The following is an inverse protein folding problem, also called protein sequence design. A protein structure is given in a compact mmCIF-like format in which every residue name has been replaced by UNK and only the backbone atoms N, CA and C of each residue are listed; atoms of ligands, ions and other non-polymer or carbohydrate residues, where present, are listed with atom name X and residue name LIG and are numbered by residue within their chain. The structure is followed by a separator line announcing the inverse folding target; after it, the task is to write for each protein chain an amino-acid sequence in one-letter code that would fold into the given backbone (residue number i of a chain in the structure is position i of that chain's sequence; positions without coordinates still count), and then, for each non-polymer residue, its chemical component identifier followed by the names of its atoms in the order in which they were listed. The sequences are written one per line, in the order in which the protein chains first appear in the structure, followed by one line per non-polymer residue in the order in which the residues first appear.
data_IF_074841103001
#
_entry.id   IF_074841103001
#
_cell.length_a   1.000
_cell.length_b   1.000
_cell.length_c   1.000
_cell.angle_alpha   90.00
_cell.angle_beta   90.00
_cell.angle_gamma   90.00
#
_symmetry.space_group_name_H-M   'P 1'
#
loop_
_entity.id
_entity.type
_entity.pdbx_description
1 polymer ?
#
# COMPACT_ATOMS: atom_id res chain seq x y z
N UNK A 1 57.11 62.94 38.30
CA UNK A 1 56.73 62.44 36.28
C UNK A 1 57.52 61.19 36.81
N UNK A 2 56.43 60.48 36.62
CA UNK A 2 56.46 59.12 36.83
C UNK A 2 56.11 58.43 35.05
N UNK A 3 57.26 57.76 34.61
CA UNK A 3 56.98 56.98 33.32
C UNK A 3 56.76 56.03 33.50
N UNK A 4 55.81 55.23 32.88
CA UNK A 4 55.05 53.96 33.35
C UNK A 4 55.98 53.05 31.88
N UNK A 5 56.57 51.59 32.55
CA UNK A 5 56.83 50.91 31.92
C UNK A 5 55.87 50.17 31.25
N UNK A 6 55.99 49.81 29.74
CA UNK A 6 54.66 48.69 29.03
C UNK A 6 55.21 47.66 28.61
N UNK A 7 54.46 46.85 28.92
CA UNK A 7 54.51 45.04 28.92
C UNK A 7 54.54 44.68 27.73
N UNK A 8 55.34 44.03 26.82
CA UNK A 8 55.15 43.24 25.47
C UNK A 8 55.29 41.71 25.67
N UNK A 9 53.33 41.52 24.89
CA UNK A 9 53.14 40.26 25.14
C UNK A 9 54.13 39.28 23.77
N UNK A 10 54.56 38.10 24.15
CA UNK A 10 54.78 37.28 23.12
C UNK A 10 54.06 36.85 21.90
N UNK A 11 54.82 36.50 21.02
CA UNK A 11 54.30 36.04 19.33
C UNK A 11 53.92 34.76 19.58
N UNK A 12 52.75 34.11 19.27
CA UNK A 12 52.44 32.36 18.88
C UNK A 12 53.43 31.87 17.59
N UNK A 13 53.88 31.08 18.10
CA UNK A 13 54.48 30.04 16.73
C UNK A 13 53.38 29.61 15.46
N UNK A 14 53.99 29.17 14.41
CA UNK A 14 53.30 28.99 13.35
C UNK A 14 51.98 27.85 13.16
N UNK A 15 51.35 28.02 12.88
CA UNK A 15 50.17 26.57 12.71
C UNK A 15 51.02 25.67 11.61
N UNK A 16 51.05 24.22 12.23
CA UNK A 16 51.83 23.39 11.08
C UNK A 16 50.17 22.88 9.93
N UNK A 17 50.68 22.60 8.95
CA UNK A 17 49.86 22.42 8.22
C UNK A 17 48.96 20.67 8.54
N UNK A 18 47.92 20.36 8.71
CA UNK A 18 47.34 19.24 8.90
C UNK A 18 46.92 18.78 8.00
N UNK A 19 47.30 17.87 7.46
CA UNK A 19 47.27 16.66 6.48
C UNK A 19 45.68 16.10 6.25
N UNK A 20 44.80 16.86 5.76
CA UNK A 20 43.44 16.18 5.59
C UNK A 20 43.72 15.00 5.17
N UNK A 21 43.73 13.68 5.88
CA UNK A 21 42.72 12.34 5.46
C UNK A 21 41.44 12.56 4.94
N UNK A 22 41.41 12.30 3.66
CA UNK A 22 39.65 12.06 3.10
C UNK A 22 39.96 10.85 3.56
N UNK A 23 38.89 10.81 4.86
CA UNK A 23 37.95 9.18 4.90
C UNK A 23 37.60 8.95 3.37
N UNK A 24 37.45 8.02 3.12
CA UNK A 24 36.49 7.43 2.01
C UNK A 24 34.92 7.61 2.70
N UNK A 25 34.25 8.18 1.78
CA UNK A 25 32.64 8.41 2.17
C UNK A 25 32.45 6.55 1.79
N UNK A 26 31.34 6.13 3.02
CA UNK A 26 30.84 4.72 2.57
C UNK A 26 29.98 5.24 1.91
N UNK A 27 29.95 4.32 0.57
CA UNK A 27 28.69 4.52 -0.03
C UNK A 27 27.63 3.63 0.31
N UNK A 28 26.73 4.03 1.13
CA UNK A 28 25.48 3.79 1.43
C UNK A 28 24.38 3.35 0.42
N UNK A 29 25.16 3.02 -0.72
CA UNK A 29 24.61 1.77 -1.45
C UNK A 29 24.06 0.50 -1.24
N UNK A 30 22.69 0.21 -1.56
CA UNK A 30 22.46 -1.62 -1.24
C UNK A 30 22.47 -2.12 -0.26
N UNK A 31 22.03 -1.69 1.03
CA UNK A 31 21.56 -2.21 2.13
C UNK A 31 20.23 -2.52 2.02
N UNK A 32 19.44 -2.09 1.16
CA UNK A 32 17.51 -1.97 1.32
C UNK A 32 17.30 -3.66 0.23
N UNK A 33 17.91 -3.59 -0.83
CA UNK A 33 17.48 -4.60 -1.55
C UNK A 33 17.61 -6.16 -0.69
N UNK A 34 18.64 -6.15 -0.04
CA UNK A 34 18.52 -7.66 1.13
C UNK A 34 17.37 -7.67 1.81
N UNK A 35 16.95 -6.49 2.47
CA UNK A 35 15.54 -7.16 3.74
C UNK A 35 14.08 -7.34 2.73
N UNK A 36 14.22 -6.53 1.70
CA UNK A 36 12.79 -7.06 0.96
C UNK A 36 12.83 -8.27 0.49
N UNK A 37 13.62 -8.85 -0.05
CA UNK A 37 13.81 -9.85 -0.77
C UNK A 37 13.73 -10.52 0.23
N UNK A 38 14.35 -10.80 1.62
CA UNK A 38 13.80 -11.30 2.75
C UNK A 38 12.48 -11.55 3.46
N UNK A 39 11.36 -10.34 2.56
CA UNK A 39 9.95 -10.47 3.09
C UNK A 39 9.34 -11.94 2.68
N UNK A 40 9.48 -11.93 1.64
CA UNK A 40 8.53 -12.82 0.34
C UNK A 40 9.44 -14.56 0.24
N UNK A 41 10.48 -14.28 0.47
CA UNK A 41 11.19 -16.11 1.03
C UNK A 41 10.49 -15.96 2.38
N UNK A 42 10.89 -15.23 3.61
CA UNK A 42 9.62 -15.42 4.73
C UNK A 42 8.40 -15.57 4.20
N UNK A 43 7.61 -15.20 3.49
CA UNK A 43 6.10 -15.67 3.29
C UNK A 43 6.66 -17.16 2.36
N UNK A 44 7.28 -17.02 1.37
CA UNK A 44 7.30 -18.75 1.21
C UNK A 44 7.68 -19.88 1.97
N UNK A 45 8.67 -19.53 3.20
CA UNK A 45 8.90 -20.35 3.89
C UNK A 45 7.56 -20.85 5.21
N UNK A 46 6.37 -19.49 5.53
CA UNK A 46 5.92 -19.96 6.32
C UNK A 46 4.59 -20.68 5.47
N UNK A 47 4.67 -20.26 4.67
CA UNK A 47 3.78 -21.07 3.66
C UNK A 47 4.05 -22.78 3.10
N UNK A 48 5.65 -23.06 3.72
CA UNK A 48 6.13 -24.21 3.78
C UNK A 48 5.63 -24.93 4.89
N UNK A 49 5.47 -24.50 5.90
CA UNK A 49 5.15 -24.61 7.61
C UNK A 49 3.89 -24.56 8.31
N UNK A 50 2.74 -24.46 6.83
CA UNK A 50 1.29 -24.81 7.06
C UNK A 50 0.63 -25.58 6.56
N UNK A 51 1.24 -26.74 7.29
CA UNK A 51 0.43 -28.02 7.39
C UNK A 51 -0.28 -28.26 8.68
N UNK A 52 0.02 -27.06 9.70
CA UNK A 52 -1.10 -27.18 10.50
C UNK A 52 -2.07 -26.02 11.17
N UNK A 53 -3.03 -26.14 10.56
CA UNK A 53 -4.36 -25.34 10.60
C UNK A 53 -5.06 -25.73 11.53
N UNK A 54 -6.08 -25.25 12.30
CA UNK A 54 -7.54 -25.66 13.05
C UNK A 54 -7.84 -26.18 12.29
N UNK A 55 -9.07 -26.77 12.48
CA UNK A 55 -10.16 -28.02 11.38
C UNK A 55 -11.33 -27.11 11.63
N UNK A 56 -11.11 -26.31 9.99
CA UNK A 56 -11.77 -26.01 9.30
C UNK A 56 -13.38 -26.57 8.67
N UNK A 57 -13.86 -25.63 9.22
CA UNK A 57 -15.57 -26.15 9.21
C UNK A 57 -15.83 -26.51 7.60
N UNK A 58 -16.74 -26.56 8.09
CA UNK A 58 -17.68 -27.09 6.44
C UNK A 58 -18.04 -26.46 6.00
N UNK A 59 -18.53 -24.89 6.70
CA UNK A 59 -18.99 -23.94 6.33
C UNK A 59 -17.94 -22.57 5.87
N UNK A 60 -16.98 -23.23 6.31
CA UNK A 60 -15.83 -22.03 5.66
C UNK A 60 -16.13 -21.78 4.24
N UNK A 61 -15.67 -20.23 3.77
CA UNK A 61 -15.90 -19.82 2.34
C UNK A 61 -14.27 -19.19 1.97
N UNK A 62 -13.85 -19.97 1.25
CA UNK A 62 -12.65 -19.31 0.63
C UNK A 62 -12.76 -18.63 -0.28
N UNK A 63 -11.83 -17.35 -0.16
CA UNK A 63 -11.86 -15.80 -1.18
C UNK A 63 -10.28 -16.53 -1.78
N UNK A 64 -10.31 -16.49 -3.03
CA UNK A 64 -9.07 -16.80 -3.59
C UNK A 64 -8.78 -15.03 -4.68
N UNK A 65 -7.61 -14.99 -4.11
CA UNK A 65 -7.02 -13.50 -4.61
C UNK A 65 -5.96 -13.16 -5.79
N UNK A 66 -6.30 -12.76 -7.03
CA UNK A 66 -5.07 -12.59 -7.65
C UNK A 66 -4.42 -11.49 -7.83
N UNK A 67 -3.50 -11.38 -8.28
CA UNK A 67 -1.86 -10.09 -8.25
C UNK A 67 -2.64 -8.93 -8.56
N UNK A 68 -3.30 -8.64 -9.67
CA UNK A 68 -4.43 -7.23 -10.15
C UNK A 68 -4.96 -6.78 -8.42
N UNK A 69 -5.94 -7.68 -7.72
CA UNK A 69 -6.35 -6.99 -6.41
C UNK A 69 -5.10 -6.80 -5.70
N UNK A 70 -4.29 -7.34 -5.19
CA UNK A 70 -3.02 -7.14 -4.89
C UNK A 70 -2.49 -5.18 -4.80
N UNK A 71 -2.31 -4.99 -6.24
CA UNK A 71 -1.52 -4.07 -6.94
C UNK A 71 -2.72 -2.65 -6.50
N UNK A 72 -3.92 -3.01 -7.14
CA UNK A 72 -5.11 -2.13 -7.53
C UNK A 72 -5.60 -1.75 -6.63
N UNK A 73 -6.48 -2.88 -5.80
CA UNK A 73 -7.18 -2.87 -4.92
C UNK A 73 -7.20 -3.37 -3.22
N UNK A 74 -5.57 -3.37 -2.93
CA UNK A 74 -4.92 -4.01 -1.68
C UNK A 74 -6.04 -3.31 -0.35
N UNK A 75 -6.40 -1.81 -0.86
CA UNK A 75 -7.42 -1.38 0.34
C UNK A 75 -8.79 -2.06 0.57
N UNK A 76 -9.41 -2.04 -0.51
CA UNK A 76 -10.54 -2.81 -0.46
C UNK A 76 -10.39 -4.36 0.55
N UNK A 77 -9.53 -5.19 0.08
CA UNK A 77 -9.34 -6.31 0.60
C UNK A 77 -8.64 -6.47 1.73
N UNK A 78 -8.15 -5.21 2.45
CA UNK A 78 -7.37 -5.21 3.88
C UNK A 78 -8.86 -4.71 4.29
N UNK A 79 -9.41 -3.63 4.23
CA UNK A 79 -10.73 -3.60 4.68
C UNK A 79 -11.60 -4.77 5.16
N UNK A 80 -11.63 -5.44 3.80
CA UNK A 80 -12.53 -6.76 4.19
C UNK A 80 -12.17 -7.76 5.19
N UNK A 81 -10.76 -7.89 5.00
CA UNK A 81 -10.49 -8.81 5.88
C UNK A 81 -10.56 -8.21 7.21
N UNK A 82 -10.15 -7.13 7.92
CA UNK A 82 -10.45 -6.26 9.43
C UNK A 82 -12.22 -6.69 9.39
N UNK A 83 -12.86 -6.20 8.56
CA UNK A 83 -14.34 -6.51 8.51
C UNK A 83 -14.33 -8.29 9.00
N UNK A 84 -14.18 -9.17 8.50
CA UNK A 84 -14.36 -10.72 8.38
C UNK A 84 -14.05 -10.58 10.03
N UNK A 85 -12.58 -9.91 10.33
CA UNK A 85 -12.29 -10.57 11.54
C UNK A 85 -12.91 -9.84 12.75
N UNK A 86 -13.52 -9.02 12.27
CA UNK A 86 -14.24 -8.23 13.62
C UNK A 86 -15.84 -8.67 13.60
N UNK A 87 -16.39 -9.26 12.48
CA UNK A 87 -17.56 -10.60 12.75
C UNK A 87 -17.34 -11.60 13.54
N UNK A 88 -16.02 -11.91 13.02
CA UNK A 88 -16.04 -13.49 13.13
C UNK A 88 -16.64 -14.48 12.45
N UNK A 89 -16.35 -13.89 11.23
CA UNK A 89 -17.23 -14.66 9.66
C UNK A 89 -15.93 -15.70 9.12
N UNK A 90 -16.17 -17.19 9.29
CA UNK A 90 -15.62 -18.37 8.57
C UNK A 90 -15.51 -17.85 6.83
N UNK A 91 -14.62 -17.16 6.55
CA UNK A 91 -14.17 -16.81 5.49
C UNK A 91 -12.39 -16.75 5.70
N UNK A 92 -12.01 -17.20 4.94
CA UNK A 92 -10.30 -17.29 4.51
C UNK A 92 -9.95 -16.84 3.17
N UNK A 93 -8.92 -15.30 3.04
CA UNK A 93 -8.39 -15.65 2.09
C UNK A 93 -7.45 -15.76 1.72
N UNK A 94 -7.23 -16.83 0.53
CA UNK A 94 -6.21 -17.64 0.34
C UNK A 94 -5.50 -16.93 -1.26
N UNK A 95 -4.38 -17.05 -0.78
CA UNK A 95 -3.09 -16.38 -1.80
C UNK A 95 -2.16 -17.49 -2.40
N UNK A 96 -2.63 -17.50 -3.68
CA UNK A 96 -2.13 -18.13 -4.53
C UNK A 96 -0.37 -18.26 -4.53
N UNK A 97 0.03 -19.19 -4.81
CA UNK A 97 1.68 -19.41 -5.25
C UNK A 97 2.33 -18.53 -5.85
N UNK A 98 1.10 -18.64 -7.15
CA UNK A 98 1.69 -18.13 -8.37
C UNK A 98 1.87 -16.25 -8.15
N UNK A 99 1.11 -15.96 -7.40
CA UNK A 99 0.57 -14.37 -6.73
C UNK A 99 1.80 -13.88 -5.98
N UNK A 100 1.62 -14.56 -5.12
CA UNK A 100 3.33 -14.76 -4.41
C UNK A 100 4.75 -14.31 -5.50
N UNK A 101 4.76 -15.27 -5.92
CA UNK A 101 6.03 -15.48 -7.22
C UNK A 101 6.03 -14.01 -8.06
N UNK A 102 4.54 -13.69 -8.78
CA UNK A 102 4.47 -12.30 -9.55
C UNK A 102 4.76 -11.41 -8.57
N UNK A 103 4.17 -10.44 -7.64
CA UNK A 103 4.35 -9.25 -7.02
C UNK A 103 6.39 -9.63 -6.38
N UNK A 104 7.14 -11.21 -5.97
CA UNK A 104 8.92 -11.03 -5.88
C UNK A 104 9.30 -10.42 -7.28
N UNK A 105 8.77 -11.04 -8.10
CA UNK A 105 9.12 -10.26 -9.79
C UNK A 105 9.21 -8.93 -9.74
N UNK A 106 7.99 -8.20 -9.32
CA UNK A 106 7.41 -6.78 -9.49
C UNK A 106 8.14 -6.02 -8.75
N UNK A 107 8.83 -6.56 -7.29
CA UNK A 107 9.55 -5.32 -6.17
C UNK A 107 10.57 -4.59 -7.62
N UNK A 108 11.34 -5.49 -8.58
CA UNK A 108 12.14 -4.95 -9.39
C UNK A 108 11.80 -3.74 -10.62
N UNK A 109 10.17 -4.05 -10.70
CA UNK A 109 9.75 -3.50 -11.58
C UNK A 109 9.42 -1.70 -11.29
N UNK A 110 10.08 -0.57 -11.98
CA UNK A 110 10.19 0.79 -11.17
C UNK A 110 8.66 1.60 -11.56
N UNK A 111 7.70 0.62 -12.33
CA UNK A 111 6.63 1.09 -12.09
C UNK A 111 5.25 0.29 -11.08
N UNK A 112 5.65 -0.96 -10.63
CA UNK A 112 5.03 -1.74 -9.80
C UNK A 112 5.33 -2.16 -8.70
N UNK A 113 7.16 -1.77 -8.06
CA UNK A 113 7.69 -1.95 -6.82
C UNK A 113 7.01 -1.37 -6.15
N UNK A 114 7.12 -0.44 -5.90
CA UNK A 114 6.22 0.43 -4.55
C UNK A 114 5.19 -0.58 -4.29
N UNK A 115 4.36 -0.75 -5.05
CA UNK A 115 2.75 -1.39 -5.12
C UNK A 115 2.91 -2.53 -4.30
N UNK A 116 3.79 -3.40 -5.45
CA UNK A 116 4.52 -5.30 -4.69
C UNK A 116 5.04 -5.26 -3.64
N UNK A 117 5.84 -3.74 -2.98
CA UNK A 117 6.23 -4.40 -1.41
C UNK A 117 5.48 -4.16 -0.53
N UNK A 118 4.56 -3.10 -1.10
CA UNK A 118 3.30 -2.86 -0.31
C UNK A 118 2.14 -3.88 0.24
N UNK A 119 1.94 -4.42 -0.99
CA UNK A 119 0.83 -5.86 -0.75
C UNK A 119 2.06 -7.22 -0.07
N UNK A 120 3.02 -7.26 -0.93
CA UNK A 120 4.35 -8.07 0.28
C UNK A 120 4.28 -8.00 1.68
N UNK A 121 4.62 -6.56 1.97
CA UNK A 121 4.50 -6.57 3.69
C UNK A 121 3.46 -6.60 4.80
N UNK A 122 2.08 -6.37 3.59
CA UNK A 122 1.01 -6.55 4.46
C UNK A 122 0.41 -8.16 4.34
N UNK A 123 0.91 -8.98 3.13
CA UNK A 123 0.71 -10.55 2.89
C UNK A 123 1.58 -10.86 3.99
N UNK A 124 2.60 -10.80 4.56
CA UNK A 124 3.76 -11.53 5.08
C UNK A 124 3.36 -11.08 6.95
N UNK A 125 2.48 -9.94 7.31
CA UNK A 125 2.13 -9.72 8.56
C UNK A 125 0.58 -10.42 8.59
N UNK A 126 -0.31 -10.49 7.53
CA UNK A 126 -1.76 -11.49 7.94
C UNK A 126 -1.47 -12.81 7.72
N UNK A 127 -0.75 -13.69 7.27
CA UNK A 127 0.04 -15.23 7.37
C UNK A 127 0.55 -15.20 8.36
N UNK A 128 1.88 -14.55 8.90
CA UNK A 128 2.12 -14.28 10.14
C UNK A 128 1.14 -14.84 11.49
N UNK A 129 0.02 -13.69 11.12
CA UNK A 129 -1.05 -14.12 12.32
C UNK A 129 -2.07 -15.06 11.97
N UNK A 130 -2.09 -15.77 11.12
CA UNK A 130 -3.30 -17.35 10.67
C UNK A 130 -4.68 -16.96 11.40
N UNK A 131 -4.86 -15.73 11.04
CA UNK A 131 -6.56 -16.41 11.38
C UNK A 131 -7.54 -15.90 9.96
N UNK A 132 -7.37 -14.64 9.06
CA UNK A 132 -7.92 -14.72 8.04
C UNK A 132 -7.67 -14.75 7.15
N UNK A 133 -5.82 -14.80 6.22
CA UNK A 133 -5.79 -14.89 5.15
C UNK A 133 -4.64 -16.02 5.24
N UNK A 134 -4.17 -16.24 4.42
CA UNK A 134 -3.01 -17.87 4.32
C UNK A 134 -2.81 -17.84 2.64
N UNK A 135 -1.85 -18.32 2.65
CA UNK A 135 -1.09 -18.57 1.15
C UNK A 135 -1.38 -19.74 1.00
N UNK A 136 -1.61 -20.37 -0.22
CA UNK A 136 -1.17 -21.48 -1.10
C UNK A 136 0.19 -22.94 -0.66
N UNK A 137 0.11 -23.17 0.31
CA UNK A 137 1.15 -24.39 0.36
C UNK A 137 1.54 -25.24 -1.41
N UNK A 138 2.66 -25.64 -1.27
CA UNK A 138 3.07 -26.87 -2.50
C UNK A 138 1.84 -27.73 -2.72
N UNK A 139 1.36 -28.42 -1.81
CA UNK A 139 1.00 -29.57 -2.74
C UNK A 139 -0.70 -28.98 -2.41
N UNK A 140 -0.95 -27.87 -2.37
CA UNK A 140 -2.73 -27.37 -2.65
C UNK A 140 -3.26 -27.20 -3.50
N UNK A 141 -2.71 -27.94 -5.06
CA UNK A 141 -2.86 -28.18 -6.17
C UNK A 141 -3.88 -29.15 -6.91
N UNK A 142 -4.20 -28.90 -8.13
CA UNK A 142 -4.99 -30.00 -8.81
C UNK A 142 -3.87 -30.51 -9.86
N UNK A 143 -2.78 -30.23 -9.64
CA UNK A 143 -1.64 -30.23 -10.71
C UNK A 143 -1.39 -32.18 -10.16
N UNK A 144 -1.39 -33.15 -11.18
CA UNK A 144 -1.04 -34.67 -11.10
C UNK A 144 0.36 -34.79 -10.23
N UNK A 145 1.31 -33.88 -10.29
CA UNK A 145 2.56 -33.69 -9.68
C UNK A 145 2.61 -33.44 -8.08
N UNK A 146 1.42 -32.95 -7.69
CA UNK A 146 1.16 -32.77 -6.02
C UNK A 146 2.39 -31.34 -6.04
N UNK A 147 2.44 -30.50 -6.72
CA UNK A 147 3.16 -29.46 -6.54
C UNK A 147 2.71 -28.67 -7.56
N UNK A 148 2.12 -27.03 -7.07
CA UNK A 148 1.85 -26.03 -8.30
C UNK A 148 2.98 -25.53 -9.11
N UNK A 149 4.11 -25.40 -8.21
CA UNK A 149 5.79 -25.51 -9.14
C UNK A 149 6.07 -26.13 -10.29
N UNK A 150 5.71 -27.06 -9.87
CA UNK A 150 6.20 -28.42 -11.05
C UNK A 150 5.15 -28.27 -12.23
N UNK A 151 6.13 -27.72 -12.68
CA UNK A 151 5.58 -27.68 -14.54
C UNK A 151 5.82 -29.34 -14.80
N UNK A 152 4.67 -29.55 -15.97
CA UNK A 152 4.84 -30.82 -16.88
C UNK A 152 4.97 -30.47 -18.52
N UNK A 153 5.90 -31.60 -18.46
CA UNK A 153 6.40 -31.56 -19.73
C UNK A 153 5.33 -31.72 -20.64
N UNK A 154 5.30 -30.41 -22.11
CA UNK A 154 4.03 -30.19 -22.81
C UNK A 154 2.78 -29.09 -22.19
N UNK A 155 3.10 -28.80 -21.03
CA UNK A 155 2.10 -27.54 -21.18
C UNK A 155 2.75 -26.35 -21.79
N UNK A 156 1.80 -25.58 -22.21
CA UNK A 156 2.34 -24.46 -22.81
C UNK A 156 2.76 -23.38 -22.09
N UNK A 157 3.60 -22.78 -22.79
CA UNK A 157 4.68 -21.46 -22.15
C UNK A 157 3.75 -20.54 -22.59
N UNK A 158 2.86 -19.77 -21.54
CA UNK A 158 2.24 -18.21 -22.27
C UNK A 158 2.26 -17.53 -21.22
N UNK A 159 1.36 -16.59 -21.20
CA UNK A 159 1.64 -15.16 -20.62
C UNK A 159 0.21 -15.48 -19.23
N UNK A 160 -0.57 -16.64 -19.79
CA UNK A 160 -1.55 -17.17 -18.99
C UNK A 160 -1.03 -18.44 -18.05
N UNK A 161 -0.01 -18.85 -18.13
CA UNK A 161 0.28 -19.79 -17.05
C UNK A 161 0.19 -19.68 -15.54
N UNK A 162 0.27 -18.12 -15.37
CA UNK A 162 0.23 -17.79 -14.04
C UNK A 162 -1.79 -18.19 -13.70
N UNK A 163 -2.15 -17.41 -14.61
CA UNK A 163 -3.59 -17.58 -14.58
C UNK A 163 -4.39 -19.11 -14.38
N UNK A 164 -3.70 -20.15 -15.39
CA UNK A 164 -3.66 -21.01 -14.97
C UNK A 164 -3.36 -21.93 -13.73
N UNK A 165 -2.33 -21.32 -12.92
CA UNK A 165 -1.75 -21.57 -11.43
C UNK A 165 -2.86 -21.17 -10.49
N UNK A 166 -3.20 -19.63 -10.87
CA UNK A 166 -4.23 -19.31 -10.04
C UNK A 166 -5.33 -19.97 -9.99
N UNK A 167 -6.09 -20.54 -11.65
CA UNK A 167 -7.32 -21.45 -11.52
C UNK A 167 -7.15 -22.87 -11.30
N UNK A 168 -6.17 -23.31 -10.78
CA UNK A 168 -5.70 -24.72 -10.31
C UNK A 168 -5.27 -24.09 -8.74
N UNK A 169 -5.52 -23.21 -8.28
CA UNK A 169 -5.81 -23.42 -6.62
C UNK A 169 -7.22 -23.10 -6.22
N UNK A 170 -7.73 -22.26 -7.29
CA UNK A 170 -9.33 -22.35 -6.83
C UNK A 170 -9.81 -22.99 -7.24
N UNK A 171 -9.51 -24.81 -8.03
CA UNK A 171 -9.81 -26.04 -8.05
C UNK A 171 -9.75 -26.84 -7.11
N UNK A 172 -8.67 -26.14 -6.25
CA UNK A 172 -8.18 -27.74 -5.47
C UNK A 172 -8.54 -26.86 -4.11
N UNK A 173 -9.40 -25.46 -3.66
CA UNK A 173 -10.04 -25.30 -2.28
C UNK A 173 -11.29 -25.50 -2.57
N UNK A 174 -11.99 -25.29 -3.79
CA UNK A 174 -13.80 -25.74 -3.89
C UNK A 174 -13.93 -27.12 -4.40
N UNK A 175 -12.62 -28.06 -3.93
CA UNK A 175 -13.20 -29.42 -3.88
C UNK A 175 -12.92 -29.43 -2.43
N UNK A 176 -12.63 -28.97 -1.42
CA UNK A 176 -12.77 -28.90 0.18
C UNK A 176 -14.17 -27.88 0.44
N UNK A 177 -13.86 -26.86 -0.25
CA UNK A 177 -14.64 -25.32 0.38
C UNK A 177 -15.32 -24.70 -0.14
N UNK A 178 -16.53 -24.00 -0.25
CA UNK A 178 -17.28 -23.05 -0.68
C UNK A 178 -16.08 -21.98 -1.20
N UNK A 179 -15.81 -22.14 -2.27
CA UNK A 179 -14.31 -21.20 -3.23
C UNK A 179 -15.36 -20.55 -3.99
N UNK A 180 -14.90 -18.96 -4.11
CA UNK A 180 -14.95 -18.17 -4.78
C UNK A 180 -13.69 -17.42 -5.42
N UNK A 181 -13.57 -16.83 -6.72
CA UNK A 181 -12.11 -15.84 -7.18
C UNK A 181 -12.52 -14.48 -7.02
N UNK A 182 -11.50 -13.91 -6.34
CA UNK A 182 -11.81 -12.36 -6.49
C UNK A 182 -10.97 -12.12 -7.45
N UNK A 183 -11.21 -11.43 -8.40
CA UNK A 183 -10.28 -10.50 -9.27
C UNK A 183 -11.02 -9.52 -10.21
N UNK A 184 -10.07 -8.73 -10.42
CA UNK A 184 -10.19 -7.11 -11.99
C UNK A 184 -9.81 -8.02 -13.00
N UNK A 185 -9.71 -9.37 -13.46
CA UNK A 185 -9.62 -9.00 -14.78
C UNK A 185 -10.56 -10.40 -15.57
N UNK A 186 -11.16 -9.29 -16.15
CA UNK A 186 -12.80 -10.08 -17.06
C UNK A 186 -12.21 -11.50 -17.83
N UNK A 187 -10.89 -11.80 -18.48
CA UNK A 187 -10.50 -12.85 -18.53
C UNK A 187 -10.76 -14.24 -17.80
N UNK A 188 -9.70 -14.09 -16.57
CA UNK A 188 -9.55 -15.15 -15.37
C UNK A 188 -11.00 -15.14 -15.03
N UNK A 189 -11.89 -14.26 -14.88
CA UNK A 189 -13.44 -14.14 -14.36
C UNK A 189 -14.11 -15.52 -15.39
N UNK A 190 -14.65 -14.89 -16.29
CA UNK A 190 -15.06 -15.90 -17.67
C UNK A 190 -14.53 -17.81 -17.45
N UNK A 191 -13.22 -17.27 -16.93
CA UNK A 191 -12.64 -18.62 -16.71
C UNK A 191 -12.52 -19.63 -15.84
N UNK A 192 -12.76 -18.97 -14.91
CA UNK A 192 -13.37 -19.25 -13.53
C UNK A 192 -14.69 -20.11 -13.43
N UNK A 193 -15.32 -19.27 -13.82
CA UNK A 193 -16.73 -19.47 -13.77
C UNK A 193 -17.11 -20.21 -14.99
N UNK A 194 -16.67 -20.25 -16.05
CA UNK A 194 -16.68 -21.73 -16.76
C UNK A 194 -16.19 -23.01 -16.71
N UNK A 195 -15.38 -23.41 -15.46
CA UNK A 195 -15.20 -24.68 -14.47
C UNK A 195 -16.07 -24.07 -13.31
N UNK A 196 -16.69 -23.27 -13.12
CA UNK A 196 -18.07 -23.60 -12.27
C UNK A 196 -17.65 -22.78 -10.68
N UNK A 197 -16.16 -22.04 -10.79
CA UNK A 197 -15.57 -21.53 -9.80
C UNK A 197 -16.68 -20.17 -9.48
N UNK A 198 -16.87 -19.34 -8.98
CA UNK A 198 -17.80 -18.53 -8.96
C UNK A 198 -16.84 -16.68 -8.58
N UNK A 199 -17.12 -15.63 -9.48
CA UNK A 199 -15.70 -14.88 -9.35
C UNK A 199 -16.85 -13.69 -9.08
N UNK A 200 -16.05 -12.46 -8.66
CA UNK A 200 -15.96 -11.46 -8.56
C UNK A 200 -15.29 -10.25 -8.64
N UNK A 201 -15.87 -9.11 -9.27
CA UNK A 201 -14.95 -7.86 -9.38
C UNK A 201 -15.03 -7.22 -8.13
N UNK A 202 -13.49 -6.18 -7.79
CA UNK A 202 -13.76 -5.05 -6.67
C UNK A 202 -14.89 -4.24 -6.89
N UNK A 203 -15.95 -4.14 -6.08
CA UNK A 203 -17.10 -3.38 -5.75
C UNK A 203 -16.95 -2.81 -4.11
N UNK A 204 -17.43 -3.39 -2.95
CA UNK A 204 -16.93 -2.71 -1.88
C UNK A 204 -17.24 -4.25 -0.81
N UNK A 205 -17.10 -4.50 0.80
CA UNK A 205 -16.77 -5.34 1.27
C UNK A 205 -18.00 -5.93 2.00
N UNK A 206 -19.09 -4.71 1.58
CA UNK A 206 -20.85 -5.67 1.90
C UNK A 206 -20.78 -6.67 0.65
N UNK A 207 -21.00 -6.01 -0.87
CA UNK A 207 -21.18 -6.90 -1.63
C UNK A 207 -20.58 -8.07 -2.13
N UNK A 208 -19.30 -7.88 -1.54
CA UNK A 208 -18.26 -8.93 -1.43
C UNK A 208 -18.55 -10.35 -0.07
N UNK A 209 -19.00 -9.66 0.89
CA UNK A 209 -19.74 -10.12 1.99
C UNK A 209 -21.23 -10.85 1.53
N UNK A 210 -21.71 -10.40 0.94
CA UNK A 210 -23.41 -10.70 0.24
C UNK A 210 -22.90 -12.05 -0.52
N UNK A 211 -21.82 -11.82 -1.55
CA UNK A 211 -21.73 -12.52 -2.48
C UNK A 211 -20.94 -14.22 -1.92
N UNK A 212 -20.41 -14.05 -0.79
CA UNK A 212 -19.86 -15.11 -0.40
C UNK A 212 -20.66 -15.83 0.39
N UNK A 213 -21.39 -15.10 1.15
CA UNK A 213 -21.95 -15.79 2.59
C UNK A 213 -23.80 -15.69 2.03
N UNK A 214 -24.08 -15.07 1.26
CA UNK A 214 -25.34 -15.02 0.43
C UNK A 214 -26.42 -14.28 1.86
N UNK A 215 -25.93 -13.57 2.80
CA UNK A 215 -26.57 -12.96 3.44
C UNK A 215 -25.84 -11.21 3.53
N UNK A 216 -27.55 -10.21 4.03
CA UNK A 216 -26.47 -9.13 4.40
C UNK A 216 -25.94 -9.07 5.83
N UNK A 217 -24.55 -8.35 5.73
CA UNK A 217 -24.26 -8.10 7.09
C UNK A 217 -23.99 -6.49 7.23
N UNK A 218 -24.40 -6.18 8.06
CA UNK A 218 -24.59 -4.96 8.73
C UNK A 218 -23.29 -4.64 8.96
N UNK A 219 -22.64 -5.24 9.90
CA UNK A 219 -21.23 -4.92 10.50
C UNK A 219 -20.44 -4.94 9.29
N UNK A 220 -20.73 -4.92 7.78
CA UNK A 220 -19.38 -4.89 6.84
C UNK A 220 -19.53 -3.06 6.76
N UNK A 221 -18.16 -2.28 6.41
CA UNK A 221 -18.28 -0.74 6.49
C UNK A 221 -19.07 -1.03 4.77
N UNK A 222 -19.94 -0.05 4.14
CA UNK A 222 -19.79 0.49 3.48
C UNK A 222 -18.18 0.67 2.75
N UNK A 223 -17.78 0.02 1.83
CA UNK A 223 -16.87 0.25 0.90
C UNK A 223 -16.87 1.65 0.14
N UNK A 224 -16.75 2.94 0.56
CA UNK A 224 -16.92 4.18 -0.23
C UNK A 224 -15.87 3.98 -1.01
N UNK A 225 -16.00 3.33 -2.08
CA UNK A 225 -15.04 3.32 -3.60
C UNK A 225 -15.30 4.34 -3.98
N UNK A 226 -14.16 5.05 -3.59
CA UNK A 226 -13.67 6.84 -3.71
C UNK A 226 -13.10 6.61 -5.22
N UNK A 227 -13.35 5.55 -5.88
CA UNK A 227 -12.28 5.57 -6.94
C UNK A 227 -13.02 5.02 -8.47
N UNK A 228 -13.77 5.33 -8.37
CA UNK A 228 -14.19 5.56 -9.98
C UNK A 228 -13.47 5.90 -10.86
N UNK A 229 -12.66 6.28 -11.03
CA UNK A 229 -10.95 6.50 -11.66
C UNK A 229 -10.70 5.64 -12.26
N UNK A 230 -10.37 4.02 -11.43
CA UNK A 230 -9.96 3.25 -11.74
C UNK A 230 -10.88 2.11 -12.77
N UNK A 231 -11.58 2.33 -13.02
CA UNK A 231 -12.90 1.52 -13.68
C UNK A 231 -13.14 2.07 -15.31
N UNK A 232 -12.61 2.91 -15.37
CA UNK A 232 -12.21 3.56 -16.79
C UNK A 232 -10.82 2.83 -17.83
N UNK A 233 -10.48 1.82 -16.83
CA UNK A 233 -9.11 0.32 -17.63
C UNK A 233 -9.60 0.03 -18.30
N UNK A 234 -11.15 -0.59 -18.85
CA UNK A 234 -12.16 -1.18 -18.99
C UNK A 234 -13.10 -0.69 -20.57
N UNK A 235 -12.87 -0.57 -21.61
CA UNK A 235 -13.47 -0.85 -22.46
C UNK A 235 -12.90 0.56 -23.67
N UNK A 236 -11.43 -0.47 -24.70
CA UNK A 236 -11.28 0.00 -25.96
C UNK A 236 -11.56 -1.65 -26.38
N UNK A 237 -13.13 -1.95 -27.12
CA UNK A 237 -13.17 -3.38 -27.28
C UNK A 237 -12.72 -3.62 -29.15
N UNK A 238 -11.30 -3.13 -29.26
CA UNK A 238 -10.82 -3.08 -30.25
C UNK A 238 -10.28 -4.96 -30.33
N UNK A 239 -11.33 -5.25 -31.53
CA UNK A 239 -10.75 -6.79 -31.73
C UNK A 239 -9.48 -7.08 -32.23
N UNK A 240 -8.21 -6.75 -31.73
CA UNK A 240 -6.90 -6.91 -32.08
C UNK A 240 -6.56 -8.80 -31.49
N UNK A 241 -6.17 -9.52 -31.77
CA UNK A 241 -5.23 -10.55 -31.53
C UNK A 241 -4.01 -10.72 -31.35
N UNK A 242 -3.31 -9.63 -31.05
CA UNK A 242 -2.01 -10.11 -30.44
C UNK A 242 -1.77 -9.08 -29.10
N UNK A 243 -2.03 -8.99 -28.37
CA UNK A 243 -1.54 -7.70 -27.67
C UNK A 243 -0.92 -8.10 -26.65
N UNK A 244 0.55 -7.90 -26.29
CA UNK A 244 1.26 -7.66 -25.11
C UNK A 244 0.69 -6.80 -23.89
N UNK A 245 0.18 -7.82 -23.16
CA UNK A 245 -0.11 -7.18 -21.64
C UNK A 245 -0.43 -6.14 -21.53
N UNK A 246 -1.79 -5.86 -21.01
CA UNK A 246 -1.59 -4.19 -20.70
C UNK A 246 -0.64 -3.35 -19.81
N UNK A 247 0.07 -2.89 -20.96
CA UNK A 247 0.94 -1.88 -20.14
C UNK A 247 0.45 -0.70 -19.58
N UNK A 248 -0.11 -0.61 -18.47
CA UNK A 248 -0.31 0.69 -17.68
C UNK A 248 0.66 1.70 -18.50
N UNK A 249 -0.39 2.97 -18.80
CA UNK A 249 -0.10 3.98 -19.65
C UNK A 249 0.91 4.62 -18.43
N UNK A 250 1.93 6.17 -18.84
CA UNK A 250 2.31 6.27 -18.06
C UNK A 250 1.97 7.49 -17.37
N UNK A 251 0.75 7.69 -17.75
CA UNK A 251 -0.42 8.79 -17.29
C UNK A 251 -1.41 8.00 -16.39
N UNK A 252 -1.66 6.50 -16.36
CA UNK A 252 -2.77 5.86 -15.38
C UNK A 252 -1.29 5.49 -14.24
N UNK A 253 -0.23 5.28 -14.66
CA UNK A 253 0.38 5.07 -13.53
C UNK A 253 0.63 6.33 -12.53
N UNK A 254 0.72 7.22 -13.03
CA UNK A 254 0.73 8.53 -12.17
C UNK A 254 -0.24 8.82 -11.35
N UNK A 255 -1.40 8.42 -11.74
CA UNK A 255 -2.86 9.00 -10.86
C UNK A 255 -3.09 7.95 -10.25
N UNK A 256 -2.58 6.24 -10.46
CA UNK A 256 -2.13 5.32 -9.39
C UNK A 256 -1.78 5.71 -8.51
N UNK A 257 0.15 6.17 -8.78
CA UNK A 257 0.86 6.41 -7.77
C UNK A 257 0.13 7.82 -6.64
N UNK A 258 0.09 8.72 -7.27
CA UNK A 258 -0.80 10.01 -6.65
C UNK A 258 -1.52 9.12 -5.44
N UNK A 259 -2.50 8.45 -5.84
CA UNK A 259 -4.32 8.16 -4.73
C UNK A 259 -3.11 7.28 -4.14
N UNK A 260 -2.00 6.44 -4.18
CA UNK A 260 -1.58 5.73 -3.05
C UNK A 260 -0.33 6.30 -2.24
N UNK A 261 0.52 7.69 -2.67
CA UNK A 261 0.39 8.60 -1.68
C UNK A 261 -0.32 9.28 -0.80
N UNK A 262 -1.15 9.83 -1.15
CA UNK A 262 -2.65 10.01 -0.40
C UNK A 262 -2.93 9.37 0.45
N UNK A 263 -2.90 8.03 0.03
CA UNK A 263 -3.87 7.41 1.26
C UNK A 263 -2.30 6.18 2.11
N UNK A 264 -1.38 6.56 2.00
CA UNK A 264 0.02 6.24 2.12
C UNK A 264 -0.14 7.16 3.34
N UNK A 265 0.41 8.53 2.92
CA UNK A 265 0.84 9.39 3.77
C UNK A 265 -0.09 9.87 5.32
N UNK A 266 -1.54 9.80 4.46
CA UNK A 266 -2.88 10.23 5.42
C UNK A 266 -2.50 8.88 6.53
N UNK A 267 -2.28 7.87 6.12
CA UNK A 267 -2.41 6.70 7.19
C UNK A 267 -0.98 7.33 8.28
N UNK A 268 0.50 7.48 7.82
CA UNK A 268 1.29 7.84 8.84
C UNK A 268 0.80 8.58 9.59
N UNK A 269 0.11 10.13 9.22
CA UNK A 269 -0.45 11.30 9.70
C UNK A 269 -1.60 10.81 10.49
N UNK A 270 -1.85 9.94 10.47
CA UNK A 270 -3.10 9.62 11.54
C UNK A 270 -1.80 9.03 12.77
N UNK A 271 -1.34 8.22 12.55
CA UNK A 271 -0.87 7.60 13.31
C UNK A 271 0.36 8.26 13.96
N UNK A 272 0.84 9.88 13.46
CA UNK A 272 1.53 10.44 13.63
C UNK A 272 0.97 11.09 14.79
N UNK A 273 -0.63 11.77 14.27
CA UNK A 273 -1.28 12.48 15.32
C UNK A 273 -1.98 11.45 16.31
N UNK A 274 -1.99 10.72 16.12
CA UNK A 274 -2.10 9.62 17.65
C UNK A 274 -0.87 9.98 18.81
N UNK A 275 0.56 9.94 18.09
CA UNK A 275 1.30 9.56 18.95
C UNK A 275 1.33 10.90 19.85
N UNK A 276 1.19 11.91 19.30
CA UNK A 276 1.78 13.50 19.40
C UNK A 276 0.35 14.29 20.32
N UNK A 277 -1.02 13.59 20.04
CA UNK A 277 -1.75 14.05 20.69
C UNK A 277 -2.79 12.73 21.31
N UNK A 278 -2.18 12.56 22.53
CA UNK A 278 -3.02 11.62 23.36
C UNK A 278 -4.40 12.00 23.69
N UNK A 279 -4.37 13.14 24.52
CA UNK A 279 -5.38 13.75 24.81
C UNK A 279 -6.88 13.78 23.42
N UNK A 280 -6.36 13.17 22.39
CA UNK A 280 -7.53 13.23 21.63
C UNK A 280 -8.15 11.85 21.90
N UNK A 281 -7.62 10.79 22.39
CA UNK A 281 -8.70 8.95 23.12
C UNK A 281 -9.71 9.91 23.87
N UNK A 282 -9.63 10.73 24.89
CA UNK A 282 -10.31 11.26 26.22
C UNK A 282 -11.63 12.18 25.50
N UNK A 283 -11.89 12.88 24.14
CA UNK A 283 -12.34 13.85 24.32
C UNK A 283 -13.71 12.77 23.51
N UNK A 284 -13.82 11.66 22.97
CA UNK A 284 -15.04 11.23 22.31
C UNK A 284 -16.35 10.94 23.82
N UNK A 285 -16.05 11.34 24.62
CA UNK A 285 -16.83 11.11 25.71
C UNK A 285 -17.95 12.19 26.28
N UNK A 286 -17.45 13.38 25.98
CA UNK A 286 -17.90 14.54 27.18
C UNK A 286 -18.75 15.48 25.43
N UNK A 287 -20.16 14.81 25.77
CA UNK A 287 -20.78 15.43 24.85
C UNK A 287 -21.52 16.95 24.45
N UNK A 288 -21.46 17.14 23.42
CA UNK A 288 -22.49 17.91 22.75
C UNK A 288 -22.36 19.80 23.23
N UNK A 289 -21.12 19.90 23.00
CA UNK A 289 -20.76 21.50 22.83
C UNK A 289 -20.95 21.98 21.51
N UNK A 290 -21.75 22.31 21.07
CA UNK A 290 -21.90 22.96 19.53
C UNK A 290 -20.49 24.22 18.99
N UNK A 291 -20.21 23.91 18.39
CA UNK A 291 -18.15 24.00 18.00
C UNK A 291 -18.25 25.26 17.48
N UNK A 292 -18.04 26.17 17.56
CA UNK A 292 -18.20 27.65 17.46
C UNK A 292 -17.49 27.32 15.28
N UNK A 293 -18.65 27.81 14.67
CA UNK A 293 -18.36 28.14 13.56
C UNK A 293 -16.39 28.39 12.77
N UNK A 294 -16.08 29.15 13.83
CA UNK A 294 -14.65 29.26 13.48
C UNK A 294 -14.06 28.49 14.22
N UNK A 295 -14.23 27.00 14.96
CA UNK A 295 -13.55 26.00 15.22
C UNK A 295 -12.61 25.20 14.16
N UNK A 296 -11.27 24.96 14.54
CA UNK A 296 -10.45 24.04 13.25
C UNK A 296 -11.31 22.98 13.04
N UNK A 297 -11.43 22.70 11.32
CA UNK A 297 -12.02 21.58 10.90
C UNK A 297 -12.08 20.33 11.63
N UNK A 298 -10.85 19.93 12.13
CA UNK A 298 -10.85 18.73 13.34
C UNK A 298 -11.68 18.88 14.58
N UNK A 299 -12.19 19.94 15.20
CA UNK A 299 -12.89 20.21 16.32
C UNK A 299 -14.79 20.01 15.39
N UNK A 300 -15.00 20.23 14.46
CA UNK A 300 -16.27 20.40 14.33
C UNK A 300 -17.21 18.84 13.36
N UNK A 301 -16.64 17.87 14.64
CA UNK A 301 -17.52 17.07 14.34
C UNK A 301 -16.83 15.82 15.42
N UNK A 302 -18.06 15.14 15.82
CA UNK A 302 -17.92 13.79 16.85
C UNK A 302 -16.95 12.82 16.00
N UNK A 303 -16.24 13.40 15.10
CA UNK A 303 -15.39 12.12 14.33
C UNK A 303 -14.18 11.68 14.91
N UNK A 304 -14.22 10.37 14.84
CA UNK A 304 -12.51 10.30 15.97
C UNK A 304 -11.23 10.46 15.00
N UNK A 305 -10.13 10.61 15.43
CA UNK A 305 -9.56 11.22 14.61
C UNK A 305 -8.25 9.87 13.72
N UNK A 306 -8.88 8.89 13.73
CA UNK A 306 -8.54 8.04 13.37
C UNK A 306 -9.23 7.55 11.96
N UNK A 307 -10.24 8.49 11.54
CA UNK A 307 -11.07 8.62 10.58
C UNK A 307 -10.69 10.06 9.78
N UNK A 308 -9.93 10.68 10.37
CA UNK A 308 -8.90 11.67 9.66
C UNK A 308 -8.53 12.22 8.49
N UNK A 309 -8.72 12.61 7.62
CA UNK A 309 -8.01 13.04 6.05
C UNK A 309 -6.52 13.63 6.51
N UNK A 310 -6.12 13.58 5.70
CA UNK A 310 -4.51 13.84 5.66
C UNK A 310 -4.63 15.92 6.00
N UNK A 311 -5.72 16.50 5.27
CA UNK A 311 -5.96 17.93 5.58
C UNK A 311 -5.92 18.53 7.49
N UNK A 312 -6.96 17.39 7.68
CA UNK A 312 -7.06 16.97 9.18
C UNK A 312 -6.00 17.49 9.94
N UNK A 313 -5.50 16.43 9.49
CA UNK A 313 -4.27 16.24 10.43
C UNK A 313 -3.47 16.93 10.24
N UNK A 314 -2.87 17.25 9.37
CA UNK A 314 -2.13 18.49 8.93
C UNK A 314 -2.05 19.72 9.72
N UNK A 315 -3.75 20.17 9.67
CA UNK A 315 -4.30 21.19 10.31
C UNK A 315 -4.12 21.16 12.22
N UNK A 316 -4.17 20.01 12.48
CA UNK A 316 -4.00 19.66 13.63
C UNK A 316 -1.99 19.67 14.44
N UNK A 317 -1.32 18.88 13.14
CA UNK A 317 -0.34 18.87 13.17
C UNK A 317 0.85 20.17 13.60
N UNK A 318 0.12 21.43 12.78
CA UNK A 318 0.39 22.67 12.29
C UNK A 318 0.16 23.81 13.40
N UNK A 319 -1.16 23.59 14.28
CA UNK A 319 -1.18 24.25 15.20
C UNK A 319 -0.54 23.47 16.64
N UNK A 320 0.10 22.55 17.15
CA UNK A 320 0.68 21.85 17.82
C UNK A 320 2.30 22.47 17.42
N UNK A 321 3.10 22.25 16.39
CA UNK A 321 3.92 23.01 16.01
C UNK A 321 4.34 23.86 14.28
N UNK A 322 4.08 25.10 14.19
CA UNK A 322 3.98 26.01 13.67
C UNK A 322 5.27 25.31 12.89
N UNK A 323 4.92 24.69 11.61
CA UNK A 323 5.74 24.22 10.41
C UNK A 323 5.96 25.74 9.27
N UNK A 324 6.99 25.39 9.07
CA UNK A 324 6.88 26.08 7.49
C UNK A 324 6.45 25.61 6.50
N UNK A 325 5.41 25.76 5.68
CA UNK A 325 4.50 25.36 4.90
C UNK A 325 5.44 25.68 3.94
N UNK A 326 5.11 24.52 2.45
CA UNK A 326 5.14 24.55 0.86
C UNK A 326 4.15 25.43 0.61
N UNK A 327 4.49 26.57 -0.29
CA UNK A 327 3.07 27.28 -0.88
C UNK A 327 2.76 26.74 -1.94
N UNK A 328 3.56 26.06 -2.81
CA UNK A 328 2.57 25.81 -3.76
C UNK A 328 3.42 24.15 -4.50
N UNK A 329 2.40 23.30 -4.32
CA UNK A 329 0.98 23.14 -3.86
C UNK A 329 1.08 22.99 -2.38
N UNK A 330 0.13 23.51 -1.63
CA UNK A 330 -0.55 23.33 -0.54
C UNK A 330 -0.56 21.86 -0.23
N UNK A 331 0.11 21.13 0.98
CA UNK A 331 0.66 20.12 1.29
C UNK A 331 -1.13 19.10 1.77
N UNK A 332 -1.93 19.93 1.99
CA UNK A 332 -3.30 19.75 2.14
C UNK A 332 -4.18 19.50 1.12
N UNK A 333 -3.80 20.37 -0.14
CA UNK A 333 -4.65 20.44 -1.35
C UNK A 333 -3.81 18.80 -1.76
N UNK A 334 -2.34 18.75 -2.17
CA UNK A 334 -1.87 17.44 -2.96
C UNK A 334 -2.34 16.56 -2.38
N UNK A 335 -2.70 16.18 -1.03
CA UNK A 335 -2.91 14.95 -0.44
C UNK A 335 -4.33 15.18 0.05
N UNK A 336 -5.16 15.76 -0.90
CA UNK A 336 -6.84 15.04 -1.06
C UNK A 336 -6.56 14.52 -2.25
N UNK A 337 -8.06 13.58 -2.17
CA UNK A 337 -8.57 13.32 -3.06
C UNK A 337 -8.65 14.02 -4.69
N UNK A 338 -8.53 13.77 -5.75
CA UNK A 338 -9.15 14.10 -7.15
C UNK A 338 -10.20 14.56 -7.21
N UNK A 339 -10.43 16.20 -7.10
CA UNK A 339 -11.46 16.80 -7.32
C UNK A 339 -12.50 16.84 -5.81
N UNK A 340 -11.91 16.25 -4.88
CA UNK A 340 -12.58 16.16 -3.70
C UNK A 340 -12.79 17.43 -2.77
N UNK A 341 -11.50 18.38 -3.19
CA UNK A 341 -11.62 20.07 -2.76
C UNK A 341 -11.14 21.02 -3.77
N UNK A 342 -11.20 22.38 -3.52
CA UNK A 342 -10.80 23.33 -4.61
C UNK A 342 -9.06 23.04 -4.67
N UNK A 343 -9.05 22.83 -5.95
CA UNK A 343 -7.74 22.82 -6.53
C UNK A 343 -7.11 21.37 -6.23
N UNK A 344 -7.82 20.29 -6.08
CA UNK A 344 -7.29 18.82 -5.47
C UNK A 344 -7.44 18.30 -7.08
N UNK A 345 -6.56 17.37 -7.71
CA UNK A 345 -6.13 17.47 -9.25
C UNK A 345 -5.66 15.34 -9.18
N UNK A 346 -5.76 15.30 -10.07
CA UNK A 346 -5.53 13.93 -10.42
C UNK A 346 -3.92 14.02 -10.49
N UNK A 347 -3.03 12.87 -10.37
CA UNK A 347 -1.81 12.57 -10.50
C UNK A 347 -0.84 13.19 -11.87
N UNK A 348 -1.68 13.23 -13.01
CA UNK A 348 -0.80 13.33 -14.05
C UNK A 348 -0.82 14.84 -14.26
N UNK A 349 -2.23 15.34 -13.77
CA UNK A 349 -2.43 17.12 -13.94
C UNK A 349 -1.67 17.77 -12.87
N UNK A 350 -0.48 17.33 -11.91
CA UNK A 350 0.45 17.68 -10.71
C UNK A 350 1.77 17.61 -12.00
N UNK A 351 2.29 18.97 -12.15
CA UNK A 351 3.24 19.25 -12.41
C UNK A 351 4.55 18.65 -11.76
N UNK A 352 5.33 18.22 -12.42
CA UNK A 352 6.78 17.37 -11.58
C UNK A 352 7.37 18.45 -10.52
N UNK A 353 7.68 19.62 -10.73
CA UNK A 353 7.78 20.57 -9.57
C UNK A 353 6.94 20.64 -8.21
N UNK A 354 5.48 20.48 -8.94
CA UNK A 354 4.54 20.33 -7.71
C UNK A 354 4.49 18.84 -6.71
N UNK A 355 4.86 18.00 -7.65
CA UNK A 355 5.60 16.66 -6.94
C UNK A 355 6.47 16.85 -5.71
N UNK A 356 7.58 17.32 -6.40
CA UNK A 356 9.13 17.49 -6.16
C UNK A 356 8.61 18.64 -4.57
N UNK A 357 7.91 19.90 -4.62
CA UNK A 357 7.29 20.67 -3.76
C UNK A 357 6.30 20.05 -2.40
N UNK A 358 5.90 19.30 -2.91
CA UNK A 358 4.66 18.52 -1.91
C UNK A 358 5.39 17.02 -1.34
N UNK A 359 6.19 16.43 -1.93
CA UNK A 359 6.85 15.53 -1.42
C UNK A 359 7.82 16.32 -0.33
N UNK A 360 8.93 17.07 -0.60
CA UNK A 360 9.60 17.72 0.12
C UNK A 360 8.95 18.15 1.25
N UNK A 361 7.81 19.02 1.00
CA UNK A 361 7.09 19.35 2.20
C UNK A 361 6.44 18.07 3.25
N UNK A 362 6.15 17.00 2.82
CA UNK A 362 6.10 15.89 3.58
C UNK A 362 7.16 15.51 4.02
N UNK A 363 8.41 15.48 3.56
CA UNK A 363 10.12 15.11 4.26
C UNK A 363 10.28 16.57 5.61
N UNK A 364 9.41 17.61 5.49
CA UNK A 364 9.59 18.74 6.25
C UNK A 364 8.34 18.03 7.74
N UNK A 365 7.49 17.55 7.37
CA UNK A 365 6.60 17.46 8.53
C UNK A 365 7.52 16.01 8.93
N UNK A 366 7.93 15.07 8.42
CA UNK A 366 8.71 14.21 9.17
C UNK A 366 9.76 14.66 10.02
N UNK A 367 10.54 15.77 9.29
CA UNK A 367 11.70 16.43 10.02
C UNK A 367 11.59 17.00 11.54
N UNK A 368 9.63 17.78 11.09
CA UNK A 368 9.58 18.46 12.00
C UNK A 368 8.95 17.70 13.33
N UNK A 369 8.41 16.51 13.69
CA UNK A 369 7.90 15.62 14.50
C UNK A 369 9.00 14.24 14.84
N UNK A 370 10.33 13.88 13.99
CA UNK A 370 11.15 13.22 14.03
C UNK A 370 10.72 11.87 13.32
N UNK A 371 9.47 11.65 12.54
CA UNK A 371 9.11 10.78 11.70
C UNK A 371 9.45 9.87 10.86
N UNK A 372 10.63 8.61 11.46
CA UNK A 372 11.61 8.27 10.02
C UNK A 372 10.54 7.08 9.40
N UNK A 373 9.38 7.12 9.78
CA UNK A 373 8.66 6.07 9.27
C UNK A 373 8.64 7.08 7.66
N UNK A 374 7.61 8.45 8.08
CA UNK A 374 7.38 8.99 6.80
C UNK A 374 8.78 9.65 5.94
N UNK A 375 10.01 9.57 6.74
CA UNK A 375 10.95 9.86 5.70
C UNK A 375 12.12 8.59 4.78
N UNK A 376 11.64 7.72 5.24
CA UNK A 376 12.54 6.41 4.54
C UNK A 376 11.02 6.34 3.35
N UNK A 377 9.54 6.23 3.84
CA UNK A 377 8.89 5.91 2.62
C UNK A 377 8.99 7.35 1.29
N UNK A 378 9.30 8.39 1.65
CA UNK A 378 9.84 9.39 0.50
C UNK A 378 11.00 9.05 -0.03
N UNK A 379 11.76 8.41 0.76
CA UNK A 379 13.43 8.25 -0.34
C UNK A 379 12.63 7.10 -1.15
N UNK A 380 11.94 6.29 -0.85
CA UNK A 380 11.90 5.27 -1.61
C UNK A 380 10.66 6.03 -3.33
N UNK A 381 9.85 6.59 -2.02
CA UNK A 381 8.89 7.11 -3.18
C UNK A 381 9.34 7.73 -4.74
N UNK A 382 10.53 8.86 -3.87
CA UNK A 382 11.28 9.71 -4.66
C UNK A 382 12.03 8.74 -5.89
N UNK A 383 12.26 7.51 -5.48
CA UNK A 383 12.50 6.95 -6.90
C UNK A 383 12.11 6.33 -7.62
N UNK A 384 10.59 5.73 -7.09
CA UNK A 384 9.18 5.27 -7.80
C UNK A 384 8.66 6.99 -8.78
N UNK A 385 8.63 7.58 -8.25
CA UNK A 385 8.49 9.14 -9.04
C UNK A 385 9.17 9.09 -9.90
N UNK A 386 10.01 9.32 -9.91
CA UNK A 386 11.60 9.28 -10.97
C UNK A 386 11.43 8.41 -12.48
N UNK A 387 10.93 7.34 -11.86
CA UNK A 387 10.65 6.29 -13.08
C UNK A 387 9.91 6.77 -13.31
N UNK A 388 7.98 6.86 -13.39
CA UNK A 388 7.07 7.34 -13.61
C UNK A 388 7.16 8.10 -14.68
N UNK A 389 7.88 9.39 -13.69
CA UNK A 389 7.85 10.70 -14.99
C UNK A 389 8.96 10.31 -15.97
N UNK A 390 9.70 9.14 -16.00
CA UNK A 390 10.49 9.46 -16.62
C UNK A 390 9.44 8.65 -17.77
N UNK A 391 8.84 7.70 -17.89
CA UNK A 391 8.12 7.29 -19.30
C UNK A 391 7.43 8.55 -19.63
N UNK A 392 6.88 10.01 -19.18
CA UNK A 392 6.81 10.65 -20.51
C UNK A 392 7.57 11.40 -21.54
N UNK A 393 9.15 11.22 -21.55
CA UNK A 393 10.02 11.38 -21.88
C UNK A 393 10.18 10.04 -23.07
#
# INVERSE_FOLDING_TARGET
MSLAFASRSPIPPPLAHTNSFHAPTPHYGDVQAPLHNATLQQIDQLLQDVEMQAPVDDSTTCLVVDTNILLGNLRLLQQFVSDVEAAAVSIIVIIPGAVVNELDGQKKSDRLGWFSRRASAWLLEKVKQKRSVRGQGNAETMNPSGNWRTRQRGQPFGERYNDELILDCCLYFRSKFRTALFSADTNLRIESESQGVRSIAPTSGRDLAQFLLGRDLEKFQPYEADYTGIDSLEHDNSMDVDEEAPRLSAEQAMDLLHVQVIEHFTRLLVALVGRVGPELEDVASDGGVTASQHAPKWKNGDKPYREWNAAECLEYLDRKRRAKRTDNPRLEVFLSKPYSSPGARKGREWSYEAWSSALHGLGQVGDDWGDLSIRQDLDELTQHREAVFGLRK
#
